data_IF_496700178161
#
_entry.id   IF_496700178161
#
_cell.length_a   1.000
_cell.length_b   1.000
_cell.length_c   1.000
_cell.angle_alpha   90.00
_cell.angle_beta   90.00
_cell.angle_gamma   90.00
#
_symmetry.space_group_name_H-M   'P 1'
#
loop_
_entity.id
_entity.type
_entity.pdbx_description
1 polymer ?
#
# COMPACT_ATOMS: atom_id res chain seq x y z
N UNK A 1 12.48 -14.27 22.20
CA UNK A 1 11.24 -14.65 22.53
C UNK A 1 10.00 -13.80 22.02
N UNK A 2 9.50 -14.63 21.32
CA UNK A 2 8.07 -13.80 20.47
C UNK A 2 7.19 -13.79 21.68
N UNK A 3 7.09 -12.04 21.22
CA UNK A 3 5.79 -11.21 22.46
C UNK A 3 4.65 -12.66 22.22
N UNK A 4 3.77 -12.64 23.22
CA UNK A 4 1.96 -12.51 23.37
C UNK A 4 1.36 -11.91 22.44
N UNK A 5 0.00 -12.75 21.51
CA UNK A 5 -0.62 -12.19 20.79
C UNK A 5 -1.31 -11.13 21.11
N UNK A 6 -1.67 -10.00 20.98
CA UNK A 6 -2.57 -9.17 21.28
C UNK A 6 -3.75 -8.81 20.11
N UNK A 7 -5.38 -8.46 20.55
CA UNK A 7 -6.30 -8.71 19.81
C UNK A 7 -6.18 -7.20 19.57
N UNK A 8 -5.95 -6.35 18.13
CA UNK A 8 -5.84 -4.85 17.98
C UNK A 8 -7.16 -4.99 16.78
N UNK A 9 -7.75 -3.47 16.72
CA UNK A 9 -8.27 -3.42 15.24
C UNK A 9 -7.08 -2.97 14.71
N UNK A 10 -7.83 -2.92 12.67
CA UNK A 10 -6.64 -2.50 12.32
C UNK A 10 -6.23 -1.04 12.37
N UNK A 11 -6.83 -0.13 13.09
CA UNK A 11 -6.54 1.46 13.05
C UNK A 11 -5.29 1.27 13.86
N UNK A 12 -5.71 0.62 15.20
CA UNK A 12 -4.60 0.32 16.61
C UNK A 12 -3.29 -0.12 16.03
N UNK A 13 -3.38 -1.14 14.84
CA UNK A 13 -2.00 -1.93 14.23
C UNK A 13 -1.16 -1.63 12.98
N UNK A 14 -1.75 -0.61 12.33
CA UNK A 14 -1.36 0.11 11.34
C UNK A 14 -1.78 1.98 11.45
N UNK A 15 -0.99 2.31 10.72
CA UNK A 15 -1.54 3.90 9.67
C UNK A 15 -2.21 4.00 8.38
N UNK A 16 -3.23 3.73 8.91
CA UNK A 16 -4.01 4.10 7.86
C UNK A 16 -4.39 5.45 6.86
N UNK A 17 -3.84 5.32 5.59
CA UNK A 17 -3.63 6.08 4.77
C UNK A 17 -2.62 7.25 5.27
N UNK A 18 -1.68 7.04 5.55
CA UNK A 18 -0.60 7.96 5.88
C UNK A 18 -0.51 9.42 5.14
N UNK A 19 -0.24 10.17 5.11
CA UNK A 19 0.18 11.39 4.51
C UNK A 19 1.19 11.61 4.27
N UNK A 20 1.49 11.66 2.92
CA UNK A 20 3.14 11.91 2.12
C UNK A 20 2.91 13.07 1.36
N UNK A 21 4.31 13.44 1.60
CA UNK A 21 4.58 14.71 0.69
C UNK A 21 4.84 14.39 -0.17
N UNK A 22 4.18 14.27 -1.99
CA UNK A 22 4.14 14.86 -3.52
C UNK A 22 3.92 15.91 -4.19
N UNK A 23 4.85 16.51 -4.61
CA UNK A 23 4.23 17.97 -5.34
C UNK A 23 3.27 17.69 -6.64
N UNK A 24 2.12 18.37 -6.96
CA UNK A 24 1.55 18.49 -8.12
C UNK A 24 2.76 19.13 -9.23
N UNK A 25 2.43 17.87 -10.57
CA UNK A 25 3.76 18.39 -11.57
C UNK A 25 4.96 17.80 -11.39
N UNK A 26 5.03 16.55 -10.19
CA UNK A 26 6.31 15.88 -10.84
C UNK A 26 5.98 14.64 -10.65
N UNK A 27 6.84 14.24 -11.97
CA UNK A 27 7.00 12.89 -12.52
C UNK A 27 7.84 11.68 -11.21
N UNK A 28 6.79 10.90 -10.71
CA UNK A 28 7.14 9.95 -9.82
C UNK A 28 6.67 8.96 -9.90
N UNK A 29 7.02 7.87 -9.66
CA UNK A 29 6.36 5.98 -9.31
C UNK A 29 4.93 5.91 -9.41
N UNK A 30 3.99 5.46 -10.03
CA UNK A 30 3.21 5.35 -10.36
C UNK A 30 2.84 3.67 -9.69
N UNK A 31 1.82 2.97 -9.71
CA UNK A 31 1.16 1.59 -9.62
C UNK A 31 -0.32 1.92 -9.92
N UNK A 32 -0.46 1.59 -11.15
CA UNK A 32 -1.95 1.21 -11.69
C UNK A 32 -2.72 0.58 -11.40
N UNK A 33 -4.24 0.29 -10.82
CA UNK A 33 -5.23 -0.25 -10.61
C UNK A 33 -5.54 -2.05 -11.04
N UNK A 34 -4.66 -1.76 -12.13
CA UNK A 34 -4.38 -3.11 -12.86
C UNK A 34 -3.02 -3.88 -12.80
N UNK A 35 -2.24 -3.27 -12.44
CA UNK A 35 -0.76 -4.26 -12.08
C UNK A 35 -1.05 -4.45 -10.28
N UNK A 36 -2.21 -4.46 -9.41
CA UNK A 36 -2.47 -4.82 -8.03
C UNK A 36 -2.66 -6.56 -8.55
N UNK A 37 -1.76 -7.36 -8.10
CA UNK A 37 -2.56 -8.58 -8.35
C UNK A 37 -3.23 -9.03 -7.63
N UNK A 38 -3.78 -10.45 -7.94
CA UNK A 38 -4.55 -11.09 -7.46
C UNK A 38 -3.88 -12.77 -6.36
N UNK A 39 -2.55 -12.99 -7.21
CA UNK A 39 -1.71 -14.22 -6.69
C UNK A 39 -0.72 -14.13 -6.48
N UNK A 40 0.12 -12.59 -6.56
CA UNK A 40 1.16 -12.28 -6.18
C UNK A 40 1.47 -11.09 -4.87
N UNK A 41 3.03 -11.02 -4.65
CA UNK A 41 2.64 -10.08 -3.44
C UNK A 41 3.42 -8.60 -3.92
N UNK A 42 4.27 -8.94 -4.76
CA UNK A 42 4.56 -7.26 -5.68
C UNK A 42 3.62 -6.95 -6.89
N UNK A 43 3.68 -5.54 -7.25
CA UNK A 43 2.88 -4.77 -8.18
C UNK A 43 3.48 -5.84 -9.41
N UNK A 44 2.95 -6.17 -10.46
CA UNK A 44 3.52 -6.45 -11.83
C UNK A 44 4.44 -5.43 -12.46
N UNK A 45 4.02 -4.09 -12.17
CA UNK A 45 4.75 -3.03 -12.90
C UNK A 45 4.72 -1.52 -11.85
N UNK A 46 5.54 -0.86 -12.16
CA UNK A 46 5.62 0.35 -11.62
C UNK A 46 5.97 1.14 -12.75
N UNK A 47 4.90 2.12 -13.45
CA UNK A 47 5.01 2.96 -13.91
C UNK A 47 5.72 4.41 -13.79
N UNK A 48 5.50 5.76 -14.54
CA UNK A 48 6.20 7.05 -14.09
C UNK A 48 5.72 7.51 -14.72
N UNK A 49 4.57 8.45 -13.56
CA UNK A 49 3.87 9.53 -14.27
C UNK A 49 3.99 10.96 -13.60
N UNK A 50 3.33 11.63 -14.26
CA UNK A 50 3.40 13.16 -13.68
C UNK A 50 1.63 13.08 -12.04
N UNK A 51 2.52 13.39 -10.90
CA UNK A 51 1.09 13.41 -10.27
C UNK A 51 0.35 14.60 -10.15
N UNK A 52 -0.74 14.37 -10.69
CA UNK A 52 -1.72 15.47 -11.04
C UNK A 52 -2.77 16.10 -9.55
N UNK A 53 -2.06 15.96 -8.64
CA UNK A 53 -2.52 16.50 -7.25
C UNK A 53 -3.62 15.23 -6.40
N UNK A 54 -3.95 14.44 -7.07
CA UNK A 54 -4.58 13.96 -6.27
C UNK A 54 -4.41 11.94 -6.17
N UNK A 55 -4.94 11.18 -5.76
CA UNK A 55 -3.99 9.57 -5.56
C UNK A 55 -3.81 9.26 -3.89
N UNK A 56 -4.19 8.02 -3.88
CA UNK A 56 -2.82 7.54 -2.94
C UNK A 56 -1.77 7.66 -3.18
N UNK A 57 -0.77 7.88 -1.65
CA UNK A 57 0.28 7.94 -2.09
C UNK A 57 1.13 7.28 -1.11
N UNK A 58 2.26 6.56 -1.27
CA UNK A 58 2.77 5.31 -0.54
C UNK A 58 4.61 5.53 -0.78
N UNK A 59 4.90 4.59 -0.09
CA UNK A 59 6.89 4.22 -0.06
C UNK A 59 6.96 2.69 0.03
N UNK A 60 8.00 2.24 0.11
CA UNK A 60 8.36 1.06 0.31
C UNK A 60 8.11 0.74 1.99
N UNK A 61 7.84 -0.27 2.02
CA UNK A 61 7.31 -1.28 3.07
C UNK A 61 6.00 -0.66 3.41
N UNK A 62 5.17 -0.14 2.46
CA UNK A 62 3.67 0.04 2.64
C UNK A 62 2.87 -1.01 1.90
N UNK A 63 1.63 -1.42 2.32
CA UNK A 63 0.64 -2.19 1.69
C UNK A 63 -0.49 -1.69 1.20
N UNK A 64 -0.80 -2.17 -0.26
CA UNK A 64 -1.63 -1.57 -1.34
C UNK A 64 -3.17 -2.53 -1.07
N UNK A 65 -4.11 -1.65 -0.58
CA UNK A 65 -5.49 -2.57 -0.96
C UNK A 65 -6.75 -1.80 -2.26
N UNK A 66 -7.03 -2.47 -3.00
CA UNK A 66 -8.13 -2.06 -3.74
C UNK A 66 -9.11 -1.98 -2.66
N UNK A 67 -9.88 -0.94 -2.70
CA UNK A 67 -11.27 -0.23 -2.05
C UNK A 67 -12.44 -0.47 -2.68
N UNK A 68 -12.14 -0.80 -3.96
CA UNK A 68 -13.26 -0.81 -5.35
C UNK A 68 -13.92 -2.34 -5.30
N UNK A 69 -15.15 -2.51 -5.66
CA UNK A 69 -15.25 -3.41 -6.23
C UNK A 69 -15.47 -3.92 -8.24
N UNK A 70 -15.22 -5.22 -8.69
CA UNK A 70 -14.93 -6.16 -7.74
C UNK A 70 -13.42 -6.65 -6.98
N UNK A 71 -12.44 -5.59 -7.31
CA UNK A 71 -11.14 -5.70 -6.83
C UNK A 71 -10.71 -6.12 -5.63
N UNK A 72 -11.97 -5.23 -4.52
CA UNK A 72 -11.32 -5.34 -2.89
C UNK A 72 -12.32 -7.13 -3.30
N UNK A 73 -12.79 -7.82 -3.07
CA UNK A 73 -13.80 -9.13 -3.35
C UNK A 73 -12.45 -9.81 -3.92
N UNK A 74 -11.97 -9.65 -5.18
CA UNK A 74 -11.08 -10.37 -5.19
C UNK A 74 -9.48 -10.45 -4.96
N UNK A 75 -9.17 -9.69 -3.35
CA UNK A 75 -7.81 -9.68 -2.96
C UNK A 75 -6.97 -8.94 -3.74
N UNK A 76 -7.34 -8.24 -4.21
CA UNK A 76 -6.18 -7.32 -5.46
C UNK A 76 -5.89 -6.25 -4.26
N UNK A 77 -4.14 -6.55 -3.59
CA UNK A 77 -3.36 -6.24 -2.92
C UNK A 77 -1.99 -6.13 -2.66
N UNK A 78 -1.27 -5.22 -3.19
CA UNK A 78 0.32 -5.64 -3.18
C UNK A 78 1.03 -4.70 -2.51
N UNK A 79 2.25 -5.81 -1.95
CA UNK A 79 3.39 -5.00 -0.81
C UNK A 79 4.11 -4.12 -1.84
N UNK A 80 4.35 -3.12 -1.45
CA UNK A 80 5.40 -2.26 -2.25
C UNK A 80 6.73 -2.33 -1.52
N UNK A 81 7.62 -2.46 -2.35
CA UNK A 81 9.03 -3.18 -2.29
C UNK A 81 10.34 -2.26 -3.15
N UNK A 82 9.91 -1.96 -4.28
CA UNK A 82 11.15 -1.66 -5.52
C UNK A 82 10.30 -0.13 -6.00
N UNK A 83 10.04 0.49 -5.41
CA UNK A 83 10.59 2.56 -5.62
C UNK A 83 12.01 2.92 -5.30
N UNK A 84 12.65 3.66 -5.83
CA UNK A 84 13.68 4.28 -5.52
C UNK A 84 13.67 4.92 -3.89
N UNK A 85 15.13 4.79 -3.52
CA UNK A 85 15.10 5.19 -2.01
C UNK A 85 14.59 6.30 -1.66
N UNK A 86 14.12 5.85 -0.66
CA UNK A 86 13.68 7.88 -0.40
C UNK A 86 12.13 8.15 -1.39
N UNK A 87 11.68 7.50 -2.18
CA UNK A 87 10.58 8.12 -3.43
C UNK A 87 9.28 7.66 -2.40
N UNK A 88 8.23 8.55 -3.03
CA UNK A 88 6.57 8.51 -2.74
C UNK A 88 6.52 8.21 -4.42
N UNK A 89 5.57 6.64 -3.92
CA UNK A 89 4.79 6.73 -5.24
C UNK A 89 3.49 7.14 -5.21
N UNK A 90 3.02 7.66 -6.33
CA UNK A 90 1.03 7.48 -6.41
C UNK A 90 0.53 6.43 -6.79
N UNK A 91 -1.02 6.46 -7.10
CA UNK A 91 -1.83 5.60 -7.78
C UNK A 91 -3.04 6.17 -7.23
N UNK A 92 -4.02 4.79 -7.80
CA UNK A 92 -5.34 5.25 -7.48
C UNK A 92 -5.98 5.63 -5.70
N UNK A 93 -7.11 6.87 -6.10
CA UNK A 93 -7.86 7.10 -4.99
C UNK A 93 -8.41 6.04 -4.47
N UNK A 94 -8.92 4.86 -5.00
CA UNK A 94 -9.36 3.66 -4.67
C UNK A 94 -7.76 2.71 -3.92
N UNK A 95 -7.42 3.13 -3.78
CA UNK A 95 -6.32 2.73 -2.60
C UNK A 95 -6.52 2.81 -1.03
N UNK A 96 -6.52 2.35 -0.18
CA UNK A 96 -6.18 2.06 1.10
C UNK A 96 -4.76 0.93 1.04
N UNK A 97 -3.88 2.22 1.81
CA UNK A 97 -2.60 2.28 2.04
C UNK A 97 -2.42 1.93 3.57
N UNK A 98 -1.90 0.68 3.50
CA UNK A 98 -1.40 0.30 5.20
C UNK A 98 -0.09 0.61 5.29
N UNK A 99 0.50 1.25 6.52
CA UNK A 99 1.85 1.30 6.59
C UNK A 99 1.66 0.53 8.07
N UNK A 100 2.47 -0.21 8.30
CA UNK A 100 2.96 -0.79 9.86
C UNK A 100 3.45 0.21 10.65
N UNK A 101 3.11 0.10 11.72
CA UNK A 101 3.84 1.22 13.25
C UNK A 101 4.72 0.24 13.70
N UNK A 102 5.92 0.82 14.19
CA UNK A 102 7.19 0.52 14.52
C UNK A 102 6.70 0.20 15.90
N UNK A 103 7.91 -1.26 15.92
CA UNK A 103 7.30 -2.30 17.60
C UNK A 103 5.46 -2.70 17.46
N UNK A 104 5.11 -2.65 16.42
CA UNK A 104 3.62 -3.21 16.72
C UNK A 104 3.24 -4.08 15.24
N UNK A 105 3.75 -4.02 13.91
CA UNK A 105 3.17 -3.99 13.50
C UNK A 105 4.23 -4.05 11.76
N UNK A 106 4.62 -4.75 10.67
CA UNK A 106 4.67 -3.93 9.06
C UNK A 106 4.03 -4.19 8.20
N UNK A 107 4.20 -3.57 7.25
CA UNK A 107 3.40 -3.81 5.60
C UNK A 107 3.54 -5.36 5.34
N UNK A 108 4.31 -6.16 5.66
CA UNK A 108 3.70 -7.50 5.14
C UNK A 108 2.97 -8.16 6.15
N UNK A 109 2.72 -8.11 7.34
CA UNK A 109 1.97 -8.19 8.00
C UNK A 109 0.50 -7.69 7.60
N UNK A 110 0.45 -6.25 7.44
CA UNK A 110 -0.95 -6.10 6.40
C UNK A 110 -1.01 -6.42 4.80
N UNK A 111 -0.29 -6.94 4.29
CA UNK A 111 -0.66 -7.61 2.94
C UNK A 111 -1.12 -8.98 3.53
N UNK A 112 -0.88 -9.89 4.35
CA UNK A 112 -1.19 -11.21 4.81
C UNK A 112 -2.20 -11.34 5.33
N UNK A 113 -2.56 -10.40 6.11
CA UNK A 113 -4.20 -10.21 6.97
C UNK A 113 -4.53 -10.07 5.62
N UNK A 114 -4.76 -8.24 4.94
CA UNK A 114 -5.62 -8.52 3.74
C UNK A 114 -5.97 -9.13 2.79
N UNK A 115 -5.56 -10.17 3.17
CA UNK A 115 -5.59 -11.48 2.08
C UNK A 115 -6.08 -12.87 3.28
N UNK A 116 -6.43 -12.96 4.11
CA UNK A 116 -6.86 -13.73 5.01
C UNK A 116 -8.15 -13.99 4.45
N UNK A 117 -8.57 -15.24 4.72
CA UNK A 117 -10.03 -15.70 4.80
C UNK A 117 -10.96 -15.09 5.86
#
# INVERSE_FOLDING_TARGET
MAGEWTEATVGEAFEVNPPRALKRGLVAPFIPMDALPVHARAAERIDYREFAGSGARFKNGDTLIARITPCLENGKTAFVAELPDGAVGHGSTEYIVLAGKEKLSDGLYGYYLARSP
#
